data_IF_920466265287
#
_entry.id   IF_920466265287
#
_cell.length_a   1.000
_cell.length_b   1.000
_cell.length_c   1.000
_cell.angle_alpha   90.00
_cell.angle_beta   90.00
_cell.angle_gamma   90.00
#
_symmetry.space_group_name_H-M   'P 1'
#
loop_
_entity.id
_entity.type
_entity.pdbx_description
1 polymer ?
#
# COMPACT_ATOMS: atom_id res chain seq x y z
N UNK A 1 -6.95 -17.70 2.76
CA UNK A 1 -5.78 -16.96 2.60
C UNK A 1 -5.18 -16.33 3.88
N UNK A 2 -3.90 -16.45 4.41
CA UNK A 2 -3.35 -15.27 5.68
C UNK A 2 -2.92 -14.21 4.54
N UNK A 3 -3.60 -13.13 5.46
CA UNK A 3 -2.70 -11.85 4.73
C UNK A 3 -2.26 -10.90 6.45
N UNK A 4 -1.41 -9.96 5.98
CA UNK A 4 -0.56 -9.45 7.38
C UNK A 4 -0.96 -8.01 6.78
N UNK A 5 -1.83 -7.07 7.69
CA UNK A 5 -1.59 -5.89 7.41
C UNK A 5 -0.99 -5.03 8.78
N UNK A 6 0.45 -3.97 7.82
CA UNK A 6 1.23 -3.56 8.35
C UNK A 6 0.71 -2.64 8.60
N UNK A 7 0.51 -2.09 10.12
CA UNK A 7 0.63 -0.46 10.46
C UNK A 7 1.53 0.01 11.11
N UNK A 8 1.63 1.63 10.84
CA UNK A 8 2.33 2.56 11.05
C UNK A 8 1.61 3.27 12.33
N UNK A 9 2.58 3.94 12.51
CA UNK A 9 2.20 5.35 13.31
C UNK A 9 1.87 6.59 12.83
N UNK A 10 0.31 6.94 13.25
CA UNK A 10 -0.41 7.84 12.35
C UNK A 10 -1.22 7.02 10.96
N UNK A 11 -0.89 6.17 10.59
CA UNK A 11 -1.98 4.93 9.99
C UNK A 11 -3.48 5.39 10.38
N UNK A 12 -4.49 5.50 10.04
CA UNK A 12 -5.68 5.64 10.33
C UNK A 12 -6.63 4.93 9.28
N UNK A 13 -6.14 4.27 7.98
CA UNK A 13 -7.02 3.11 7.54
C UNK A 13 -6.14 1.48 7.38
N UNK A 14 -5.70 1.25 8.60
CA UNK A 14 -5.48 -0.03 8.98
C UNK A 14 -6.30 -1.19 9.31
N UNK A 15 -7.96 -0.55 10.38
CA UNK A 15 -8.73 -1.41 10.91
C UNK A 15 -9.96 -1.11 9.64
N UNK A 16 -9.53 -0.54 8.49
CA UNK A 16 -10.60 -0.34 7.40
C UNK A 16 -10.01 -1.66 6.04
N UNK A 17 -8.98 -1.48 6.10
CA UNK A 17 -8.06 -2.56 5.85
C UNK A 17 -8.25 -4.04 6.19
N UNK A 18 -8.36 -4.12 7.28
CA UNK A 18 -8.85 -5.47 8.23
C UNK A 18 -9.92 -6.26 7.83
N UNK A 19 -10.68 -5.16 8.34
CA UNK A 19 -12.15 -5.30 7.71
C UNK A 19 -12.85 -5.63 6.60
N UNK A 20 -12.41 -4.71 5.75
CA UNK A 20 -12.95 -5.33 4.25
C UNK A 20 -11.26 -6.74 3.93
N UNK A 21 -10.63 -7.00 4.41
CA UNK A 21 -10.31 -8.32 3.93
C UNK A 21 -11.07 -9.57 4.82
N UNK A 22 -11.25 -9.18 5.83
CA UNK A 22 -12.04 -10.26 6.32
C UNK A 22 -13.14 -10.55 5.76
N UNK A 23 -13.82 -9.62 5.17
CA UNK A 23 -15.28 -9.50 4.55
C UNK A 23 -14.67 -10.45 3.25
N UNK A 24 -13.77 -10.60 2.10
CA UNK A 24 -13.35 -11.08 1.27
C UNK A 24 -12.75 -12.46 1.98
N UNK A 25 -13.16 -13.04 3.20
CA UNK A 25 -12.59 -14.23 3.88
C UNK A 25 -10.82 -14.73 3.91
N UNK A 26 -10.60 -13.85 4.44
CA UNK A 26 -8.81 -13.70 4.66
C UNK A 26 -9.04 -13.93 6.16
N UNK A 27 -7.76 -14.51 6.64
CA UNK A 27 -7.21 -14.23 7.94
C UNK A 27 -6.47 -13.10 8.03
N UNK A 28 -6.49 -12.20 8.96
CA UNK A 28 -5.46 -11.35 8.89
C UNK A 28 -5.10 -10.95 10.31
N UNK A 29 -3.79 -10.96 10.00
CA UNK A 29 -2.51 -10.18 11.29
C UNK A 29 -2.24 -8.64 11.19
N UNK A 30 -2.44 -8.19 12.06
CA UNK A 30 -2.03 -6.77 12.62
C UNK A 30 -0.60 -7.18 12.34
N UNK A 31 0.13 -5.96 11.93
CA UNK A 31 1.57 -6.43 12.21
C UNK A 31 2.17 -4.87 12.50
N UNK A 32 3.29 -4.43 13.24
CA UNK A 32 3.91 -3.40 13.94
C UNK A 32 4.66 -3.00 13.22
N UNK A 33 4.84 -1.52 12.94
CA UNK A 33 5.93 -1.26 11.98
C UNK A 33 7.34 -1.52 12.89
N UNK A 34 7.62 -1.87 14.24
CA UNK A 34 8.80 -2.06 14.78
C UNK A 34 8.70 -3.54 14.77
N UNK A 35 8.20 -4.62 14.25
CA UNK A 35 8.37 -5.51 14.36
C UNK A 35 9.84 -6.39 13.25
N UNK A 36 10.29 -7.12 13.30
CA UNK A 36 11.21 -7.48 12.63
C UNK A 36 11.11 -8.93 11.88
N UNK A 37 10.00 -9.38 11.78
CA UNK A 37 9.62 -10.68 11.71
C UNK A 37 8.14 -11.04 11.09
N UNK A 38 8.20 -10.86 9.58
CA UNK A 38 6.70 -11.23 9.18
C UNK A 38 6.33 -12.61 9.17
N UNK A 39 4.98 -12.75 9.87
CA UNK A 39 3.99 -13.81 9.96
C UNK A 39 3.80 -14.39 8.98
N UNK A 40 3.96 -15.76 8.91
CA UNK A 40 3.39 -16.33 7.25
C UNK A 40 2.44 -15.87 6.95
N UNK A 41 2.35 -15.14 5.53
CA UNK A 41 1.36 -14.27 4.85
C UNK A 41 1.18 -15.23 3.44
N UNK A 42 -0.05 -15.25 2.77
CA UNK A 42 0.17 -15.02 1.54
C UNK A 42 -0.29 -13.50 0.65
N UNK A 43 -0.60 -12.68 1.46
CA UNK A 43 -0.56 -11.27 1.05
C UNK A 43 -0.43 -10.34 2.09
N UNK A 44 0.72 -9.35 1.92
CA UNK A 44 0.90 -8.51 2.63
C UNK A 44 0.23 -7.19 2.16
N UNK A 45 -0.21 -6.28 3.11
CA UNK A 45 -0.96 -5.08 2.52
C UNK A 45 -0.43 -3.86 3.43
N UNK A 46 0.18 -3.23 2.99
CA UNK A 46 0.05 -1.79 3.19
C UNK A 46 -0.72 -0.97 3.29
N UNK A 47 -1.68 -0.14 4.03
CA UNK A 47 -2.97 0.49 3.95
C UNK A 47 -2.42 1.59 3.87
N UNK A 48 -3.66 2.50 3.41
CA UNK A 48 -3.40 3.72 3.66
C UNK A 48 -4.31 4.89 4.90
N UNK A 49 -3.37 5.65 5.00
CA UNK A 49 -3.79 6.85 5.84
C UNK A 49 -2.33 7.89 5.87
N UNK A 50 -1.62 8.50 7.22
CA UNK A 50 -0.97 9.30 7.08
C UNK A 50 0.31 8.94 7.73
N UNK A 51 0.96 7.83 7.25
CA UNK A 51 1.74 7.23 8.32
C UNK A 51 3.25 8.26 8.66
N UNK A 52 3.13 8.38 9.94
CA UNK A 52 4.04 8.92 10.59
C UNK A 52 3.67 10.87 9.97
N UNK A 53 2.61 10.80 9.71
CA UNK A 53 2.14 12.43 9.41
C UNK A 53 2.62 13.03 8.49
N UNK A 54 2.64 12.18 7.58
CA UNK A 54 3.53 12.50 6.06
C UNK A 54 5.07 13.38 6.51
N UNK A 55 5.64 13.12 7.71
CA UNK A 55 7.13 14.04 7.58
C UNK A 55 7.83 13.52 6.54
N UNK A 56 8.57 14.42 6.24
CA UNK A 56 9.63 14.91 4.99
C UNK A 56 9.03 14.65 3.85
N UNK A 57 8.34 13.08 3.43
CA UNK A 57 7.83 12.84 2.08
C UNK A 57 6.53 11.74 2.31
N UNK A 58 5.57 11.93 1.82
CA UNK A 58 4.48 10.68 2.32
C UNK A 58 5.13 9.41 2.11
N UNK A 59 5.34 8.67 3.31
CA UNK A 59 5.53 7.03 3.19
C UNK A 59 7.41 6.88 3.42
N UNK A 60 8.04 8.50 3.23
CA UNK A 60 9.39 7.91 3.48
C UNK A 60 9.93 7.88 4.77
N UNK A 61 9.06 7.89 5.70
CA UNK A 61 9.35 7.61 7.43
C UNK A 61 9.14 5.89 7.61
N UNK A 62 7.67 5.75 6.92
CA UNK A 62 7.48 4.29 6.75
C UNK A 62 8.31 3.51 6.05
N UNK A 63 8.72 3.95 5.14
CA UNK A 63 9.61 3.18 4.18
C UNK A 63 10.80 2.38 4.79
N UNK A 64 11.48 3.19 5.80
CA UNK A 64 12.07 2.98 6.80
C UNK A 64 12.34 1.69 8.14
N UNK A 65 10.91 1.53 8.74
CA UNK A 65 10.66 0.91 9.38
C UNK A 65 11.11 -0.21 9.49
N UNK A 66 11.26 -1.26 10.69
CA UNK A 66 11.87 -1.98 10.91
C UNK A 66 11.36 -3.30 9.89
N UNK A 67 9.90 -3.64 9.80
CA UNK A 67 9.49 -4.32 9.00
C UNK A 67 9.35 -4.74 7.60
N UNK A 68 9.57 -3.39 7.20
CA UNK A 68 9.63 -3.10 5.53
C UNK A 68 10.95 -4.12 5.20
N UNK A 69 11.88 -4.13 5.89
CA UNK A 69 13.91 -4.85 5.67
C UNK A 69 12.52 -6.55 4.90
N UNK A 70 11.90 -7.18 6.14
CA UNK A 70 11.25 -8.12 6.01
C UNK A 70 10.03 -8.32 4.63
N UNK A 71 9.25 -7.40 4.57
CA UNK A 71 8.23 -6.61 3.40
C UNK A 71 9.05 -7.19 2.60
N UNK A 72 10.08 -6.29 1.99
CA UNK A 72 10.84 -6.24 0.64
C UNK A 72 11.00 -7.43 0.39
N UNK A 73 11.70 -8.50 1.23
CA UNK A 73 12.15 -9.55 1.15
C UNK A 73 10.79 -10.31 0.83
N UNK A 74 10.07 -10.47 1.48
CA UNK A 74 8.73 -11.00 1.05
C UNK A 74 8.59 -10.60 -0.35
N UNK A 75 8.27 -9.30 -0.63
CA UNK A 75 8.18 -9.27 -2.35
C UNK A 75 9.12 -9.96 -3.58
N UNK A 76 10.39 -9.83 -3.16
CA UNK A 76 11.35 -10.32 -3.73
C UNK A 76 11.64 -11.82 -4.19
N UNK A 77 11.49 -12.59 -2.70
CA UNK A 77 10.77 -14.12 -3.49
C UNK A 77 9.78 -14.15 -4.25
N UNK A 78 9.09 -13.33 -4.47
CA UNK A 78 7.67 -13.64 -4.95
C UNK A 78 6.17 -13.47 -4.23
N UNK A 79 6.31 -12.90 -3.05
CA UNK A 79 5.31 -13.09 -2.37
C UNK A 79 4.24 -11.77 -2.65
N UNK A 80 2.88 -11.84 -2.56
CA UNK A 80 2.28 -10.97 -3.19
C UNK A 80 2.12 -9.34 -2.27
N UNK A 81 2.45 -8.40 -2.26
CA UNK A 81 2.26 -6.87 -1.68
C UNK A 81 1.16 -6.22 -2.64
N UNK A 82 0.61 -5.10 -1.81
CA UNK A 82 -0.82 -4.71 -2.50
C UNK A 82 -0.85 -3.36 -1.19
N UNK A 83 -0.12 -2.24 -1.95
CA UNK A 83 -0.50 -0.45 -1.26
C UNK A 83 -1.38 -0.03 -1.51
N UNK A 84 -2.37 0.82 -0.69
CA UNK A 84 -3.26 1.16 -1.31
C UNK A 84 -3.03 2.82 -0.64
N UNK A 85 -3.48 4.01 -1.37
CA UNK A 85 -2.79 5.52 -0.89
C UNK A 85 -2.11 5.38 -0.53
N UNK A 86 -1.48 5.93 0.86
CA UNK A 86 -0.56 5.94 1.40
C UNK A 86 0.37 4.73 1.73
N UNK A 87 0.01 3.53 1.42
CA UNK A 87 0.82 2.35 0.99
C UNK A 87 1.42 1.91 -0.08
N UNK A 88 0.43 2.82 -1.07
CA UNK A 88 1.46 2.78 -2.43
C UNK A 88 2.60 3.84 -2.81
N UNK A 89 2.31 4.65 -1.72
CA UNK A 89 3.27 5.83 -1.52
C UNK A 89 4.87 5.35 -0.56
N UNK A 90 4.33 4.53 0.36
CA UNK A 90 5.08 3.54 1.25
C UNK A 90 6.33 2.49 0.14
N UNK A 91 5.42 1.60 -1.34
CA UNK A 91 6.22 0.69 -2.23
C UNK A 91 6.97 1.74 -2.90
N UNK A 92 6.52 2.50 -3.45
CA UNK A 92 7.41 3.83 -4.34
C UNK A 92 8.59 4.16 -3.87
N UNK A 93 8.20 4.40 -2.27
CA UNK A 93 9.68 5.02 -1.24
C UNK A 93 10.63 3.53 -1.25
N UNK A 94 9.65 2.53 -1.55
CA UNK A 94 11.40 1.14 -0.76
C UNK A 94 11.45 1.18 -2.39
N UNK A 95 10.94 1.06 -3.80
CA UNK A 95 11.14 0.69 -4.93
C UNK A 95 10.94 -0.37 -5.39
N UNK A 96 10.15 -0.88 -4.66
CA UNK A 96 8.97 -2.05 -5.12
C UNK A 96 7.95 -1.68 -6.50
N UNK A 97 7.96 -0.75 -5.84
CA UNK A 97 6.84 -0.17 -7.35
C UNK A 97 8.03 0.74 -7.98
N UNK A 98 7.81 1.07 -9.56
CA UNK A 98 8.91 2.29 -10.35
C UNK A 98 8.12 3.50 -10.16
N UNK A 99 9.02 4.36 -10.09
CA UNK A 99 8.71 5.78 -10.49
C UNK A 99 9.66 6.55 -8.97
N UNK A 100 9.05 7.58 -8.88
CA UNK A 100 9.20 8.93 -7.93
C UNK A 100 8.12 9.64 -7.45
N UNK A 101 7.86 10.22 -6.46
CA UNK A 101 6.75 10.89 -5.81
C UNK A 101 7.62 12.76 -5.86
N UNK A 102 6.53 13.52 -6.68
CA UNK A 102 7.13 14.40 -6.80
C UNK A 102 6.06 15.53 -6.16
N UNK A 103 6.41 16.74 -5.18
CA UNK A 103 5.59 17.74 -4.86
C UNK A 103 4.56 18.00 -6.10
N UNK A 104 3.15 18.51 -6.00
CA UNK A 104 2.36 18.93 -6.83
C UNK A 104 2.60 20.52 -7.09
N UNK A 105 2.62 20.59 -8.66
CA UNK A 105 3.46 21.90 -9.03
C UNK A 105 3.28 23.14 -8.37
N UNK A 106 1.94 22.84 -7.85
CA UNK A 106 1.76 24.72 -7.38
C UNK A 106 1.56 24.60 -5.84
N UNK A 107 2.53 23.64 -5.02
CA UNK A 107 2.10 22.89 -4.11
C UNK A 107 0.87 23.34 -3.55
N UNK A 108 -0.35 23.06 -4.32
CA UNK A 108 -1.61 23.19 -4.18
C UNK A 108 -2.50 21.21 -3.76
N UNK A 109 -3.13 21.34 -2.57
CA UNK A 109 -3.96 20.23 -2.56
C UNK A 109 -5.30 19.71 -4.03
N UNK A 110 -4.85 18.51 -4.35
CA UNK A 110 -6.14 18.74 -6.02
C UNK A 110 -6.64 17.28 -5.10
N UNK A 111 -8.35 17.27 -5.35
CA UNK A 111 -9.33 16.96 -5.52
C UNK A 111 -10.17 16.63 -6.32
N UNK A 112 -10.01 16.13 -6.84
CA UNK A 112 -11.09 15.38 -8.63
C UNK A 112 -11.45 14.13 -9.17
N UNK A 113 -12.41 13.85 -9.27
CA UNK A 113 -12.88 13.07 -10.27
C UNK A 113 -11.71 12.49 -11.15
N UNK A 114 -11.15 11.44 -11.65
CA UNK A 114 -10.32 11.27 -12.53
C UNK A 114 -10.74 10.02 -13.00
N UNK A 115 -9.86 9.31 -14.46
CA UNK A 115 -9.96 7.98 -14.71
C UNK A 115 -8.64 7.57 -14.67
N UNK A 116 -8.71 6.27 -14.14
CA UNK A 116 -7.05 5.83 -13.84
C UNK A 116 -7.38 4.18 -15.04
N UNK A 117 -6.28 4.03 -15.59
CA UNK A 117 -6.01 3.34 -16.67
C UNK A 117 -5.11 1.86 -16.08
N UNK A 118 -5.55 0.37 -15.97
CA UNK A 118 -4.94 -0.70 -15.33
C UNK A 118 -3.74 -0.51 -16.45
N UNK A 119 -2.48 -0.47 -15.71
CA UNK A 119 -1.23 -0.51 -17.03
C UNK A 119 -1.04 -1.66 -17.13
N UNK A 120 -0.99 -2.83 -16.70
CA UNK A 120 -0.57 -4.09 -16.64
C UNK A 120 -1.97 -4.96 -16.26
N UNK A 121 -2.77 -5.65 -17.47
CA UNK A 121 -3.61 -6.35 -16.95
C UNK A 121 -3.35 -8.15 -16.89
N UNK A 122 -1.95 -8.19 -17.40
CA UNK A 122 -1.14 -9.71 -16.92
C UNK A 122 -1.12 -9.52 -15.12
N UNK A 123 -0.96 -8.50 -14.46
CA UNK A 123 -0.88 -8.42 -13.06
C UNK A 123 -1.68 -9.61 -12.33
N UNK A 124 -1.27 -10.23 -11.40
CA UNK A 124 -2.36 -11.35 -10.83
C UNK A 124 -3.66 -10.63 -9.80
N UNK A 125 -3.61 -9.39 -9.49
CA UNK A 125 -4.47 -8.57 -9.18
C UNK A 125 -5.72 -8.17 -10.12
N UNK A 126 -4.96 -8.09 -11.28
CA UNK A 126 -6.29 -7.37 -12.34
C UNK A 126 -6.50 -8.26 -13.25
N UNK A 127 -5.87 -9.68 -13.40
CA UNK A 127 -6.12 -10.24 -14.82
C UNK A 127 -7.18 -11.10 -15.29
N UNK A 128 -8.83 -10.74 -14.35
CA UNK A 128 -9.83 -10.99 -13.86
C UNK A 128 -10.40 -10.02 -14.60
N UNK A 129 -10.36 -8.70 -14.56
CA UNK A 129 -10.67 -7.57 -14.63
C UNK A 129 -11.27 -6.97 -15.86
N UNK A 130 -12.08 -6.96 -16.56
CA UNK A 130 -12.66 -6.65 -18.28
C UNK A 130 -12.19 -4.96 -18.30
N UNK A 131 -12.77 -4.17 -17.45
CA UNK A 131 -13.18 -2.85 -17.79
C UNK A 131 -11.58 -2.43 -17.49
N UNK A 132 -10.98 -1.53 -18.25
CA UNK A 132 -9.58 -1.69 -18.19
C UNK A 132 -9.43 0.14 -17.79
N UNK A 133 -10.40 0.73 -17.44
CA UNK A 133 -10.92 2.23 -17.16
C UNK A 133 -11.54 2.49 -16.13
N UNK A 134 -11.11 2.58 -15.14
CA UNK A 134 -12.08 2.81 -13.73
C UNK A 134 -12.19 4.15 -13.32
N UNK A 135 -13.35 4.73 -12.92
CA UNK A 135 -13.24 5.76 -12.53
C UNK A 135 -13.36 6.09 -11.01
N UNK A 136 -12.24 7.20 -10.46
CA UNK A 136 -12.43 7.70 -9.21
C UNK A 136 -12.14 8.57 -8.52
N UNK A 137 -12.03 8.89 -7.15
CA UNK A 137 -11.87 10.42 -7.02
C UNK A 137 -10.23 10.26 -6.12
N UNK A 138 -9.53 11.40 -6.48
CA UNK A 138 -8.45 11.28 -6.85
C UNK A 138 -7.94 12.75 -5.71
N UNK A 139 -6.92 12.90 -4.61
CA UNK A 139 -6.90 13.52 -3.89
C UNK A 139 -5.58 13.05 -3.79
N UNK A 140 -4.57 14.44 -3.95
CA UNK A 140 -3.12 14.46 -3.32
C UNK A 140 -2.28 15.91 -3.09
#
# INVERSE_FOLDING_TARGET
MLSSVITFPGSNCDRDMDVALKKFGFKNKMVWHNDTELPKSDLVVLPGGFSYGDYLRCGSMASKSKIMKSVINFANSGGLVMGICNGFQILTETELLPGILLRNKHAEFICKNIFVKISDSKNIYFKNIKKKNIRTSYST
#
